data_IF_341811173872
#
_entry.id   IF_341811173872
#
_cell.length_a   1.000
_cell.length_b   1.000
_cell.length_c   1.000
_cell.angle_alpha   90.00
_cell.angle_beta   90.00
_cell.angle_gamma   90.00
#
_symmetry.space_group_name_H-M   'P 1'
#
loop_
_entity.id
_entity.type
_entity.pdbx_description
1 polymer ?
#
# COMPACT_ATOMS: atom_id res chain seq x y z
N UNK A 1 60.74 -79.82 16.05
CA UNK A 1 61.03 -78.88 14.90
C UNK A 1 59.97 -78.66 13.57
N UNK A 2 59.94 -77.65 13.71
CA UNK A 2 59.03 -76.97 12.61
C UNK A 2 59.15 -77.53 11.10
N UNK A 3 58.60 -78.57 11.05
CA UNK A 3 58.38 -78.92 9.56
C UNK A 3 57.49 -78.23 8.73
N UNK A 4 58.30 -77.56 7.79
CA UNK A 4 57.27 -76.73 6.93
C UNK A 4 56.98 -77.56 5.40
N UNK A 5 55.68 -78.61 5.93
CA UNK A 5 54.58 -79.62 5.05
C UNK A 5 54.37 -78.64 4.53
N UNK A 6 53.29 -79.36 3.20
CA UNK A 6 52.81 -78.99 2.44
C UNK A 6 51.42 -78.10 2.89
N UNK A 7 50.88 -79.61 4.13
CA UNK A 7 49.84 -78.67 4.62
C UNK A 7 50.09 -77.37 5.58
N UNK A 8 51.07 -76.50 5.39
CA UNK A 8 51.04 -75.15 5.81
C UNK A 8 50.43 -74.58 4.92
N UNK A 9 50.98 -74.45 3.86
CA UNK A 9 50.61 -73.93 2.64
C UNK A 9 49.54 -74.22 1.64
N UNK A 10 48.85 -74.88 2.01
CA UNK A 10 47.18 -74.97 2.17
C UNK A 10 46.52 -74.81 2.89
N UNK A 11 47.10 -74.58 4.16
CA UNK A 11 46.13 -74.02 5.24
C UNK A 11 46.63 -71.97 5.31
N UNK A 12 47.73 -71.71 4.73
CA UNK A 12 47.76 -70.03 4.46
C UNK A 12 46.90 -69.97 3.31
N UNK A 13 46.66 -71.15 1.77
CA UNK A 13 45.82 -70.79 1.16
C UNK A 13 44.37 -70.52 1.35
N UNK A 14 44.21 -71.89 2.53
CA UNK A 14 42.80 -71.75 2.72
C UNK A 14 42.46 -70.24 3.58
N UNK A 15 43.13 -69.87 4.53
CA UNK A 15 42.93 -68.60 5.15
C UNK A 15 43.03 -67.49 4.54
N UNK A 16 43.60 -67.54 3.03
CA UNK A 16 43.40 -66.36 2.66
C UNK A 16 42.19 -66.37 1.11
N UNK A 17 41.88 -67.24 1.11
CA UNK A 17 40.33 -67.64 0.79
C UNK A 17 39.74 -67.04 1.14
N UNK A 18 39.00 -67.73 2.45
CA UNK A 18 38.41 -67.38 3.45
C UNK A 18 38.69 -65.98 4.01
N UNK A 19 39.45 -65.25 3.89
CA UNK A 19 39.97 -63.40 4.04
C UNK A 19 39.19 -62.83 2.97
N UNK A 20 39.58 -63.43 1.64
CA UNK A 20 39.03 -62.92 0.36
C UNK A 20 37.36 -62.96 0.58
N UNK A 21 36.74 -64.10 0.71
CA UNK A 21 35.09 -64.41 1.06
C UNK A 21 34.64 -63.42 1.78
N UNK A 22 35.32 -63.43 2.94
CA UNK A 22 34.80 -62.27 4.29
C UNK A 22 35.13 -61.08 3.80
N UNK A 23 35.67 -60.74 2.89
CA UNK A 23 35.90 -59.04 2.67
C UNK A 23 34.74 -59.05 1.28
N UNK A 24 34.70 -60.14 0.25
CA UNK A 24 33.60 -59.95 -0.47
C UNK A 24 32.19 -59.88 0.01
N UNK A 25 31.68 -60.64 1.08
CA UNK A 25 30.28 -61.01 1.95
C UNK A 25 30.13 -60.05 2.67
N UNK A 26 31.17 -59.44 3.57
CA UNK A 26 31.32 -58.67 5.12
C UNK A 26 31.96 -57.54 4.75
N UNK A 27 32.80 -56.87 4.82
CA UNK A 27 33.06 -55.84 4.80
C UNK A 27 32.91 -55.09 4.09
N UNK A 28 32.79 -55.25 2.49
CA UNK A 28 32.58 -54.58 1.29
C UNK A 28 30.85 -54.09 1.55
N UNK A 29 29.89 -55.24 1.67
CA UNK A 29 28.76 -54.19 1.95
C UNK A 29 28.28 -53.59 3.32
N UNK A 30 29.03 -54.11 4.42
CA UNK A 30 28.71 -53.33 5.46
C UNK A 30 29.45 -51.79 6.04
N UNK A 31 30.74 -51.50 4.96
CA UNK A 31 31.20 -50.43 4.62
C UNK A 31 30.14 -49.80 3.82
N UNK A 32 28.86 -50.27 2.61
CA UNK A 32 28.68 -49.91 1.69
C UNK A 32 27.30 -49.07 2.18
N UNK A 33 26.75 -50.05 3.53
CA UNK A 33 25.43 -49.74 4.22
C UNK A 33 25.78 -48.36 5.18
N UNK A 34 26.91 -48.46 5.76
CA UNK A 34 27.68 -47.47 6.95
C UNK A 34 27.64 -45.60 5.75
N UNK A 35 28.07 -46.19 4.83
CA UNK A 35 28.61 -44.81 3.64
C UNK A 35 26.99 -44.23 3.11
N UNK A 36 25.92 -45.23 2.79
CA UNK A 36 24.66 -44.54 2.47
C UNK A 36 24.02 -43.88 4.13
N UNK A 37 24.23 -44.74 4.84
CA UNK A 37 23.54 -44.03 5.96
C UNK A 37 24.00 -42.74 6.15
N UNK A 38 25.26 -42.53 6.60
CA UNK A 38 26.20 -41.33 6.56
C UNK A 38 25.85 -40.45 5.40
N UNK A 39 25.81 -40.39 4.52
CA UNK A 39 25.24 -39.87 3.37
C UNK A 39 23.83 -39.25 3.15
N UNK A 40 23.03 -40.69 3.59
CA UNK A 40 21.52 -40.04 3.84
C UNK A 40 21.11 -38.87 4.85
N UNK A 41 21.56 -39.30 6.25
CA UNK A 41 22.00 -38.12 7.21
C UNK A 41 22.59 -36.48 6.86
N UNK A 42 23.45 -37.11 6.06
CA UNK A 42 24.15 -35.87 5.93
C UNK A 42 23.37 -34.74 4.26
N UNK A 43 22.51 -36.05 4.00
CA UNK A 43 21.99 -35.07 2.69
C UNK A 43 20.36 -34.60 3.06
N UNK A 44 20.30 -35.04 3.94
CA UNK A 44 18.73 -34.47 5.03
C UNK A 44 19.13 -33.15 6.21
N UNK A 45 20.20 -33.23 7.03
CA UNK A 45 20.63 -31.99 7.63
C UNK A 45 21.53 -31.34 5.91
N UNK A 46 21.94 -30.75 5.12
CA UNK A 46 21.68 -30.07 3.77
C UNK A 46 20.66 -29.62 3.75
N UNK A 47 19.91 -30.78 3.61
CA UNK A 47 18.75 -30.23 3.03
C UNK A 47 17.32 -29.38 4.39
N UNK A 48 17.62 -29.87 5.14
CA UNK A 48 16.93 -28.98 6.43
C UNK A 48 17.57 -27.40 6.56
N UNK A 49 18.98 -27.31 6.37
CA UNK A 49 19.58 -26.35 6.35
C UNK A 49 18.91 -25.01 4.90
N UNK A 50 19.22 -25.59 4.12
CA UNK A 50 18.54 -25.28 3.00
C UNK A 50 17.03 -24.69 2.90
N UNK A 51 16.50 -25.44 3.65
CA UNK A 51 15.25 -24.95 3.73
C UNK A 51 14.95 -24.15 4.87
N UNK A 52 15.41 -24.17 5.80
CA UNK A 52 15.58 -22.83 6.77
C UNK A 52 15.56 -21.65 6.40
N UNK A 53 16.72 -21.64 5.76
CA UNK A 53 17.40 -21.17 4.85
C UNK A 53 16.57 -20.24 3.60
N UNK A 54 16.23 -20.77 3.06
CA UNK A 54 15.28 -20.16 2.14
C UNK A 54 13.54 -19.80 2.72
N UNK A 55 13.40 -20.28 4.01
CA UNK A 55 11.96 -19.70 4.51
C UNK A 55 12.23 -18.62 5.33
N UNK A 56 13.88 -18.48 6.01
CA UNK A 56 14.05 -17.29 6.49
C UNK A 56 14.19 -15.98 5.45
N UNK A 57 14.51 -16.33 4.23
CA UNK A 57 14.45 -15.13 3.16
C UNK A 57 13.48 -15.17 2.58
N UNK A 58 12.57 -15.68 2.41
CA UNK A 58 11.09 -16.04 2.14
C UNK A 58 10.09 -14.63 3.09
N UNK A 59 10.73 -15.09 4.40
CA UNK A 59 9.74 -14.45 5.09
C UNK A 59 10.80 -12.72 5.50
N UNK A 60 12.10 -12.85 5.32
CA UNK A 60 12.10 -11.68 5.22
C UNK A 60 11.70 -10.52 3.92
N UNK A 61 11.80 -11.26 3.00
CA UNK A 61 11.48 -10.66 1.49
C UNK A 61 9.41 -10.32 1.51
N UNK A 62 9.04 -11.18 2.51
CA UNK A 62 7.36 -10.58 2.37
C UNK A 62 7.40 -9.77 3.60
N UNK A 63 8.55 -9.24 4.44
CA UNK A 63 8.09 -8.13 5.47
C UNK A 63 8.76 -7.06 4.65
N UNK A 64 9.84 -6.97 4.05
CA UNK A 64 9.75 -5.80 3.05
C UNK A 64 8.86 -5.58 2.02
N UNK A 65 8.05 -6.60 1.55
CA UNK A 65 6.90 -6.52 0.47
C UNK A 65 5.93 -5.75 1.38
N UNK A 66 5.70 -6.14 2.49
CA UNK A 66 4.10 -5.67 3.72
C UNK A 66 4.75 -4.27 4.02
N UNK A 67 5.66 -3.66 4.40
CA UNK A 67 6.44 -2.74 4.86
C UNK A 67 5.73 -1.56 2.89
N UNK A 68 7.07 -2.03 2.57
CA UNK A 68 6.20 -0.90 1.29
C UNK A 68 5.14 -0.93 0.93
N UNK A 69 4.55 -1.91 0.54
CA UNK A 69 3.10 -1.88 0.80
C UNK A 69 1.95 -1.12 1.37
N UNK A 70 2.22 -1.33 2.65
CA UNK A 70 1.95 -0.09 3.58
C UNK A 70 2.08 1.36 3.53
N UNK A 71 3.54 1.63 3.64
CA UNK A 71 4.10 3.09 2.96
C UNK A 71 3.69 3.66 1.81
N UNK A 72 3.26 3.05 0.40
CA UNK A 72 3.05 3.08 -0.74
C UNK A 72 0.99 3.49 -0.18
N UNK A 73 0.50 3.02 0.37
CA UNK A 73 -0.63 2.87 0.69
C UNK A 73 -0.94 3.94 1.71
N UNK A 74 0.19 4.31 2.36
CA UNK A 74 0.03 6.13 3.74
C UNK A 74 0.38 6.90 2.46
N UNK A 75 1.11 6.73 1.87
CA UNK A 75 1.67 7.99 0.87
C UNK A 75 0.07 8.58 0.12
N UNK A 76 -0.12 7.26 -0.82
CA UNK A 76 -1.87 7.84 -1.44
C UNK A 76 -2.82 8.30 -0.90
N UNK A 77 -3.19 7.26 0.73
CA UNK A 77 -4.05 7.84 1.40
C UNK A 77 -3.59 9.81 1.28
N UNK A 78 -2.66 10.03 1.66
CA UNK A 78 -2.29 11.37 2.17
C UNK A 78 -2.47 12.10 1.11
N UNK A 79 -1.96 11.61 -0.59
CA UNK A 79 -2.10 12.65 -1.32
C UNK A 79 -3.35 12.90 -1.74
N UNK A 80 -4.46 11.45 -1.92
CA UNK A 80 -5.56 11.69 -1.81
C UNK A 80 -6.52 12.80 -1.16
N UNK A 81 -5.91 12.81 0.35
CA UNK A 81 -6.46 13.53 1.74
C UNK A 81 -6.22 15.37 1.25
N UNK A 82 -4.50 15.04 0.72
CA UNK A 82 -4.29 16.53 0.08
C UNK A 82 -5.29 17.35 -1.07
N UNK A 83 -5.19 15.77 -1.98
CA UNK A 83 -6.05 16.48 -3.05
C UNK A 83 -7.31 17.25 -2.88
N UNK A 84 -8.22 16.05 -2.01
CA UNK A 84 -9.52 16.70 -1.64
C UNK A 84 -9.90 17.86 -0.68
N UNK A 85 -8.99 18.26 0.69
CA UNK A 85 -8.98 19.49 0.89
C UNK A 85 -8.38 20.72 -0.06
N UNK A 86 -7.70 20.57 -0.83
CA UNK A 86 -7.17 21.74 -2.34
C UNK A 86 -8.34 21.75 -2.95
N UNK A 87 -8.85 20.90 -3.21
CA UNK A 87 -10.54 21.00 -3.68
C UNK A 87 -11.34 21.57 -3.13
N UNK A 88 -11.82 21.23 -1.87
CA UNK A 88 -12.25 21.79 -0.88
C UNK A 88 -12.32 23.11 -0.62
N UNK A 89 -10.69 23.37 -0.72
CA UNK A 89 -10.94 25.15 -0.53
C UNK A 89 -10.90 26.08 -1.33
N UNK A 90 -10.72 25.18 -2.95
CA UNK A 90 -11.22 25.80 -4.48
C UNK A 90 -12.74 26.11 -4.34
N UNK A 91 -13.02 25.06 -3.60
CA UNK A 91 -14.88 25.12 -4.10
C UNK A 91 -15.25 26.34 -2.94
N UNK A 92 -15.03 26.62 -1.83
CA UNK A 92 -15.37 27.22 -0.94
C UNK A 92 -15.15 29.06 -1.18
N UNK A 93 -13.56 28.98 -1.69
CA UNK A 93 -13.27 29.97 -2.29
C UNK A 93 -14.29 30.45 -3.62
N UNK A 94 -14.38 29.74 -4.59
CA UNK A 94 -15.31 30.31 -5.76
C UNK A 94 -16.28 30.18 -5.17
N UNK A 95 -17.28 29.59 -4.20
CA UNK A 95 -18.51 30.00 -3.41
C UNK A 95 -18.44 31.51 -2.98
N UNK A 96 -17.27 31.42 -2.11
CA UNK A 96 -17.66 33.12 -1.04
C UNK A 96 -17.20 34.11 -2.44
N UNK A 97 -16.29 34.07 -3.41
CA UNK A 97 -16.51 34.89 -4.51
C UNK A 97 -17.75 35.22 -5.25
N UNK A 98 -18.67 34.17 -5.69
CA UNK A 98 -19.72 34.49 -6.47
C UNK A 98 -20.34 34.96 -4.86
N UNK A 99 -20.64 34.62 -3.81
CA UNK A 99 -21.39 35.09 -2.96
C UNK A 99 -20.98 37.03 -2.87
N UNK A 100 -19.74 37.00 -2.76
CA UNK A 100 -19.81 38.52 -2.50
C UNK A 100 -19.78 39.25 -3.78
N UNK A 101 -19.83 38.52 -5.14
CA UNK A 101 -19.77 39.41 -6.15
C UNK A 101 -21.66 39.10 -6.52
N UNK A 102 -22.66 38.47 -5.98
CA UNK A 102 -23.70 38.35 -5.65
C UNK A 102 -24.40 39.27 -5.12
N UNK A 103 -23.75 39.54 -3.95
CA UNK A 103 -23.86 40.69 -3.08
C UNK A 103 -24.00 41.97 -3.17
N UNK A 104 -22.93 42.13 -4.08
CA UNK A 104 -22.10 43.48 -4.90
C UNK A 104 -23.45 43.79 -6.01
N UNK A 105 -24.10 43.08 -6.74
CA UNK A 105 -24.38 42.95 -7.72
C UNK A 105 -26.13 43.32 -6.82
N UNK A 106 -26.60 42.58 -5.89
CA UNK A 106 -27.67 42.91 -5.88
C UNK A 106 -28.04 44.76 -4.69
N UNK A 107 -26.82 45.05 -4.03
CA UNK A 107 -26.78 46.34 -3.68
C UNK A 107 -26.17 47.61 -4.64
N UNK A 108 -25.75 47.23 -5.80
CA UNK A 108 -25.95 48.04 -7.09
C UNK A 108 -27.19 48.63 -7.46
N UNK A 109 -28.15 47.40 -7.40
CA UNK A 109 -29.62 47.07 -8.11
C UNK A 109 -30.60 47.71 -7.06
N UNK A 110 -29.92 48.44 -5.92
CA UNK A 110 -31.06 48.80 -4.82
C UNK A 110 -30.54 50.33 -4.85
N UNK A 111 -29.77 50.30 -5.13
CA UNK A 111 -29.38 51.75 -5.24
C UNK A 111 -29.69 52.22 -6.30
N UNK A 112 -29.44 51.51 -7.56
CA UNK A 112 -30.42 51.87 -9.00
C UNK A 112 -31.85 52.45 -8.43
N UNK A 113 -32.82 51.04 -8.17
CA UNK A 113 -34.26 51.31 -7.58
C UNK A 113 -34.62 51.97 -7.22
N UNK A 114 -33.49 52.39 -5.91
CA UNK A 114 -33.77 53.60 -5.08
C UNK A 114 -33.83 55.45 -5.69
N UNK A 115 -32.99 55.38 -6.61
CA UNK A 115 -32.71 56.33 -7.32
C UNK A 115 -33.99 56.56 -8.34
N UNK A 116 -34.17 55.83 -9.27
CA UNK A 116 -35.53 55.43 -10.25
C UNK A 116 -36.87 56.04 -9.22
N UNK A 117 -36.55 55.37 -8.17
CA UNK A 117 -38.18 55.72 -7.28
C UNK A 117 -38.45 57.06 -6.78
N UNK A 118 -37.11 57.80 -6.18
CA UNK A 118 -36.47 59.09 -5.78
C UNK A 118 -37.20 60.24 -7.19
N UNK A 119 -36.50 59.69 -8.29
CA UNK A 119 -37.06 60.45 -9.52
C UNK A 119 -38.70 60.44 -9.68
N UNK A 120 -39.11 59.44 -9.89
CA UNK A 120 -40.89 59.03 -9.86
C UNK A 120 -41.45 60.04 -9.10
N UNK A 121 -40.64 59.85 -7.66
CA UNK A 121 -42.00 60.87 -6.69
C UNK A 121 -41.51 62.00 -6.72
N UNK A 122 -40.20 62.59 -6.82
CA UNK A 122 -39.93 63.87 -8.01
C UNK A 122 -41.20 64.13 -8.68
N UNK A 123 -40.99 63.74 -9.76
CA UNK A 123 -41.97 63.98 -10.81
C UNK A 123 -43.79 63.87 -10.85
N UNK A 124 -44.16 63.11 -9.33
CA UNK A 124 -44.97 63.14 -8.56
C UNK A 124 -45.46 64.04 -7.66
N UNK A 125 -44.24 64.72 -6.95
CA UNK A 125 -44.14 66.05 -6.20
C UNK A 125 -45.23 67.28 -6.75
N UNK A 126 -45.10 67.55 -8.21
CA UNK A 126 -45.97 68.58 -8.90
C UNK A 126 -47.66 68.27 -8.42
N UNK A 127 -47.97 66.53 -8.90
CA UNK A 127 -49.35 66.53 -8.67
C UNK A 127 -49.46 66.53 -7.32
N UNK A 128 -48.92 65.94 -6.44
CA UNK A 128 -49.02 66.27 -5.02
C UNK A 128 -49.35 67.31 -4.46
N UNK A 129 -48.63 68.33 -4.86
CA UNK A 129 -48.97 69.93 -4.57
C UNK A 129 -49.79 70.13 -5.32
N UNK A 130 -50.29 69.72 -6.60
CA UNK A 130 -51.42 70.34 -7.18
C UNK A 130 -52.78 70.04 -6.09
N UNK A 131 -53.04 68.68 -5.71
CA UNK A 131 -53.77 67.82 -5.14
C UNK A 131 -53.87 69.04 -3.96
N UNK A 132 -53.07 68.82 -3.18
CA UNK A 132 -52.61 69.74 -1.25
C UNK A 132 -53.24 71.23 -1.89
N UNK A 133 -52.90 71.66 -2.70
CA UNK A 133 -53.54 73.27 -2.88
C UNK A 133 -54.81 73.04 -3.24
N UNK A 134 -55.49 72.70 -4.20
CA UNK A 134 -57.09 71.98 -4.70
C UNK A 134 -57.48 71.99 -3.21
N UNK A 135 -57.06 70.97 -2.31
CA UNK A 135 -58.36 70.71 -0.82
C UNK A 135 -57.84 71.44 -0.01
N UNK A 136 -56.57 72.26 0.17
CA UNK A 136 -56.47 73.70 1.07
C UNK A 136 -57.14 74.89 0.67
N UNK A 137 -57.26 75.17 -0.78
CA UNK A 137 -57.92 76.23 -1.57
C UNK A 137 -59.47 75.85 -1.89
N UNK A 138 -60.38 74.77 -1.33
CA UNK A 138 -61.59 74.57 -1.63
C UNK A 138 -62.41 74.99 -2.95
N UNK A 139 -61.64 75.04 -3.42
CA UNK A 139 -61.80 75.31 -4.85
C UNK A 139 -61.30 74.70 -6.25
N UNK A 140 -62.39 73.90 -6.84
CA UNK A 140 -61.21 73.15 -8.11
C UNK A 140 -61.53 74.09 -9.02
N UNK A 141 -60.01 74.19 -9.80
CA UNK A 141 -59.90 74.16 -10.97
C UNK A 141 -58.89 73.37 -11.67
#
# INVERSE_FOLDING_TARGET
MLDINITLFIQMANFLALMVILNLILYRPLRKIMAERKEKVSGLEREIEGLIKNANQRLEDFKVKLSGAHERGNKEKETLKNEGLGEEKQIISKTRSEAEASKSRMLSQVGQDANKAKEELKGQVSGFASDIAAKILGRSI
#
